data_IF_977460045237
#
_entry.id   IF_977460045237
#
_cell.length_a   1.000
_cell.length_b   1.000
_cell.length_c   1.000
_cell.angle_alpha   90.00
_cell.angle_beta   90.00
_cell.angle_gamma   90.00
#
_symmetry.space_group_name_H-M   'P 1'
#
loop_
_entity.id
_entity.type
_entity.pdbx_description
1 polymer ?
#
# COMPACT_ATOMS: atom_id res chain seq x y z
N UNK A 1 -4.33 -12.97 15.99
CA UNK A 1 -3.42 -12.03 16.79
C UNK A 1 -4.00 -10.53 16.24
N UNK A 2 -4.03 -10.02 17.13
CA UNK A 2 -4.52 -8.62 17.24
C UNK A 2 -3.77 -7.34 17.43
N UNK A 3 -2.55 -7.83 17.34
CA UNK A 3 -1.32 -6.73 17.91
C UNK A 3 -0.84 -5.26 16.81
N UNK A 4 -1.67 -5.56 15.98
CA UNK A 4 -1.34 -4.54 14.85
C UNK A 4 -3.00 -3.68 14.59
N UNK A 5 -3.78 -4.19 15.22
CA UNK A 5 -5.52 -3.85 14.93
C UNK A 5 -5.65 -2.17 15.56
N UNK A 6 -6.68 -1.43 15.21
CA UNK A 6 -6.97 0.19 15.17
C UNK A 6 -8.29 0.27 15.23
N UNK A 7 -8.79 0.82 16.41
CA UNK A 7 -10.18 1.37 16.92
C UNK A 7 -10.07 2.61 15.47
N UNK A 8 -11.04 2.47 14.92
CA UNK A 8 -11.44 3.58 14.26
C UNK A 8 -12.06 4.91 14.94
N UNK A 9 -11.43 5.58 15.57
CA UNK A 9 -11.90 6.61 16.21
C UNK A 9 -12.70 8.05 15.79
N UNK A 10 -12.54 8.14 13.97
CA UNK A 10 -13.04 9.21 13.22
C UNK A 10 -14.02 8.89 12.38
N UNK A 11 -15.58 9.25 12.27
CA UNK A 11 -16.11 8.90 10.96
C UNK A 11 -15.60 8.98 9.04
N UNK A 12 -13.94 9.58 9.15
CA UNK A 12 -13.11 10.00 8.59
C UNK A 12 -11.97 8.92 7.91
N UNK A 13 -12.01 7.49 8.69
CA UNK A 13 -11.42 6.34 8.20
C UNK A 13 -9.74 6.89 8.05
N UNK A 14 -9.27 7.68 8.78
CA UNK A 14 -7.69 7.82 8.49
C UNK A 14 -6.88 7.28 10.31
N UNK A 15 -6.50 6.73 9.93
CA UNK A 15 -5.30 6.32 10.90
C UNK A 15 -3.99 6.53 11.06
N UNK A 16 -3.18 7.32 11.68
CA UNK A 16 -2.45 8.29 11.46
C UNK A 16 -1.07 7.75 12.07
N UNK A 17 -1.05 6.47 12.34
CA UNK A 17 0.05 5.52 13.32
C UNK A 17 0.24 4.50 12.60
N UNK A 18 1.72 3.66 12.21
CA UNK A 18 1.58 2.43 11.54
C UNK A 18 1.69 1.48 12.64
N UNK A 19 1.04 0.52 12.34
CA UNK A 19 1.18 -0.75 13.11
C UNK A 19 0.49 -2.07 12.25
N UNK A 20 1.12 -2.83 11.57
CA UNK A 20 0.78 -3.93 10.73
C UNK A 20 0.93 -5.37 11.26
N UNK A 21 0.53 -5.90 11.17
CA UNK A 21 0.65 -7.65 11.04
C UNK A 21 1.21 -7.88 9.35
N UNK A 22 2.18 -8.59 9.16
CA UNK A 22 3.09 -8.54 8.24
C UNK A 22 2.53 -9.05 7.15
N UNK A 23 1.91 -10.26 6.88
CA UNK A 23 1.88 -10.89 5.52
C UNK A 23 0.84 -10.57 4.61
N UNK A 24 0.00 -9.25 5.15
CA UNK A 24 -1.10 -9.05 3.84
C UNK A 24 -1.07 -7.26 3.55
N UNK A 25 -0.41 -6.70 3.71
CA UNK A 25 -0.45 -5.24 3.57
C UNK A 25 -0.72 -5.27 1.98
N UNK A 26 -1.70 -4.07 1.92
CA UNK A 26 -2.17 -3.60 0.21
C UNK A 26 -0.74 -2.57 -0.33
N UNK A 27 -0.75 -2.22 -1.29
CA UNK A 27 -0.05 -0.91 -2.22
C UNK A 27 -0.34 0.55 -1.46
N UNK A 28 -1.80 0.56 -1.33
CA UNK A 28 -2.07 1.85 -0.69
C UNK A 28 -1.45 1.85 0.75
N UNK A 29 -1.28 1.28 1.52
CA UNK A 29 -0.63 1.50 3.06
C UNK A 29 0.61 2.28 2.73
N UNK A 30 1.46 2.03 1.39
CA UNK A 30 2.63 2.24 1.26
C UNK A 30 2.29 3.99 1.38
N UNK A 31 1.72 4.48 0.40
CA UNK A 31 1.01 5.81 0.51
C UNK A 31 0.70 6.93 1.56
N UNK A 32 0.08 6.11 2.59
CA UNK A 32 -0.05 6.69 3.77
C UNK A 32 -1.26 7.36 3.56
N UNK A 33 -2.38 7.41 2.36
CA UNK A 33 -3.74 7.27 2.84
C UNK A 33 -3.92 6.60 3.33
N UNK A 34 -4.63 7.22 4.71
CA UNK A 34 -5.59 6.34 5.30
C UNK A 34 -5.83 4.84 5.14
N UNK A 35 -5.43 4.21 6.50
CA UNK A 35 -5.90 3.09 6.78
C UNK A 35 -7.13 2.53 7.19
N UNK A 36 -7.50 1.20 6.53
CA UNK A 36 -8.31 -0.21 7.14
C UNK A 36 -8.60 -0.71 6.44
N UNK A 37 -9.72 -0.86 5.89
CA UNK A 37 -10.65 -1.96 5.73
C UNK A 37 -10.02 -2.47 4.01
N UNK A 38 -10.10 -1.54 2.95
CA UNK A 38 -9.64 -1.94 1.79
C UNK A 38 -8.04 -2.73 1.83
N UNK A 39 -7.28 -2.55 3.22
CA UNK A 39 -6.06 -3.59 3.32
C UNK A 39 -6.72 -5.09 3.45
N UNK A 40 -7.65 -5.15 4.09
CA UNK A 40 -8.11 -6.35 4.49
C UNK A 40 -8.81 -6.70 3.86
N UNK A 41 -9.58 -6.36 2.35
CA UNK A 41 -9.97 -7.18 1.59
C UNK A 41 -8.63 -7.54 0.62
N UNK A 42 -7.63 -6.83 0.68
CA UNK A 42 -6.43 -6.76 0.01
C UNK A 42 -5.77 -8.62 0.20
N UNK A 43 -5.81 -8.60 1.47
CA UNK A 43 -5.41 -9.72 2.69
C UNK A 43 -5.96 -10.63 2.05
N UNK A 44 -7.41 -10.85 2.19
CA UNK A 44 -8.51 -11.76 1.41
C UNK A 44 -8.46 -12.10 0.34
N UNK A 45 -7.98 -11.25 -0.52
CA UNK A 45 -7.90 -11.63 -1.41
C UNK A 45 -6.39 -12.53 -2.08
N UNK A 46 -4.96 -11.64 -1.31
CA UNK A 46 -3.92 -13.00 -1.26
C UNK A 46 -4.45 -14.15 -0.72
N UNK A 47 -4.84 -14.45 0.30
CA UNK A 47 -5.30 -15.58 0.97
C UNK A 47 -6.41 -16.26 0.35
N UNK A 48 -7.62 -16.01 -0.47
CA UNK A 48 -7.65 -16.85 -1.51
C UNK A 48 -7.43 -16.95 -2.41
N UNK A 49 -6.92 -16.18 -3.04
CA UNK A 49 -5.81 -17.12 -4.63
C UNK A 49 -5.23 -17.62 -4.05
N UNK A 50 -4.65 -18.54 -2.74
CA UNK A 50 -3.60 -18.84 -2.52
C UNK A 50 -4.71 -19.71 -2.65
N UNK A 51 -5.31 -20.05 -1.65
CA UNK A 51 -6.48 -21.34 -1.37
C UNK A 51 -6.68 -21.92 -3.20
N UNK A 52 -7.23 -21.08 -3.98
CA UNK A 52 -7.43 -21.48 -4.94
C UNK A 52 -6.01 -21.63 -5.94
N UNK A 53 -5.36 -21.13 -6.09
CA UNK A 53 -3.91 -21.53 -7.04
C UNK A 53 -2.57 -22.62 -6.00
N UNK A 54 -2.99 -22.61 -5.05
CA UNK A 54 -2.08 -23.47 -4.18
C UNK A 54 -0.47 -22.39 -3.98
N UNK A 55 -0.51 -21.54 -4.62
CA UNK A 55 0.71 -20.64 -4.75
C UNK A 55 0.46 -18.91 -4.16
N UNK A 56 1.74 -18.38 -4.27
CA UNK A 56 1.31 -17.08 -3.82
C UNK A 56 1.05 -16.50 -5.19
N UNK A 57 0.17 -14.99 -5.27
CA UNK A 57 -0.03 -14.61 -6.20
C UNK A 57 0.87 -13.44 -7.01
N UNK A 58 2.19 -12.84 -6.06
CA UNK A 58 2.99 -12.32 -7.30
C UNK A 58 4.65 -12.50 -6.49
N UNK A 59 4.52 -13.59 -5.88
CA UNK A 59 5.92 -14.64 -5.57
C UNK A 59 5.81 -15.37 -6.36
N UNK A 60 6.56 -16.13 -7.19
CA UNK A 60 6.42 -17.47 -7.93
C UNK A 60 7.47 -18.33 -7.81
N UNK A 61 8.64 -17.71 -7.62
CA UNK A 61 10.05 -18.24 -6.78
C UNK A 61 11.22 -18.18 -5.79
N UNK A 62 11.62 -18.40 -5.02
CA UNK A 62 12.64 -17.90 -4.15
C UNK A 62 13.75 -17.14 -4.88
N UNK A 63 13.93 -16.78 -6.48
CA UNK A 63 14.91 -16.33 -6.99
C UNK A 63 14.19 -14.26 -7.55
N UNK A 64 12.94 -14.33 -7.04
CA UNK A 64 11.97 -13.07 -7.43
C UNK A 64 12.59 -12.10 -6.76
N UNK A 65 13.46 -11.34 -7.14
CA UNK A 65 13.89 -9.81 -6.68
C UNK A 65 12.84 -9.35 -6.03
N UNK A 66 12.79 -8.58 -5.39
CA UNK A 66 11.91 -7.76 -4.75
C UNK A 66 11.39 -6.62 -5.77
N UNK A 67 12.15 -6.08 -6.17
CA UNK A 67 11.57 -5.10 -7.41
C UNK A 67 10.72 -5.92 -8.27
N UNK A 68 10.90 -6.87 -8.79
CA UNK A 68 9.92 -7.61 -9.49
C UNK A 68 8.70 -8.33 -8.98
N UNK A 69 8.85 -8.16 -7.99
CA UNK A 69 6.97 -8.69 -7.18
C UNK A 69 6.78 -7.40 -7.17
N UNK A 70 7.06 -6.55 -6.50
CA UNK A 70 6.77 -4.88 -6.51
C UNK A 70 5.95 -4.20 -7.68
N UNK A 71 6.62 -4.82 -8.92
CA UNK A 71 6.00 -4.44 -10.43
C UNK A 71 4.76 -5.35 -10.78
N UNK A 72 5.03 -6.65 -10.59
CA UNK A 72 3.39 -7.52 -10.33
C UNK A 72 2.59 -6.65 -9.76
N UNK A 73 2.59 -6.62 -8.33
CA UNK A 73 1.26 -5.79 -7.26
C UNK A 73 1.00 -4.67 -8.28
N UNK A 74 1.92 -3.85 -8.30
CA UNK A 74 1.30 -2.77 -9.31
C UNK A 74 0.62 -2.23 -10.52
N UNK A 75 1.26 -3.49 -11.18
CA UNK A 75 0.32 -4.12 -12.60
C UNK A 75 -0.84 -5.16 -12.25
N UNK A 76 -1.23 -5.36 -10.90
CA UNK A 76 -2.29 -6.76 -10.79
C UNK A 76 -1.90 -7.92 -11.59
N UNK A 77 -0.65 -7.98 -11.86
CA UNK A 77 -0.51 -9.42 -12.77
C UNK A 77 -0.86 -10.40 -12.05
N UNK A 78 -1.99 -11.25 -11.94
CA UNK A 78 -2.32 -12.44 -11.77
C UNK A 78 -2.47 -13.52 -12.39
N UNK A 79 -1.72 -14.28 -12.37
CA UNK A 79 -1.86 -15.60 -13.27
C UNK A 79 -3.15 -16.79 -13.14
N UNK A 80 -4.13 -16.35 -13.76
CA UNK A 80 -5.25 -17.11 -13.59
C UNK A 80 -5.63 -17.77 -14.79
N UNK A 81 -4.77 -18.36 -15.19
CA UNK A 81 -4.48 -18.66 -16.68
C UNK A 81 -3.98 -20.30 -16.41
N UNK A 82 -3.21 -21.01 -15.68
CA UNK A 82 -2.48 -22.23 -15.85
C UNK A 82 -2.79 -23.00 -14.15
N UNK A 83 -1.84 -23.83 -14.11
CA UNK A 83 -2.86 -25.00 -13.14
C UNK A 83 -4.10 -25.28 -12.72
N UNK A 84 -4.15 -24.88 -11.57
CA UNK A 84 -5.50 -25.25 -10.43
C UNK A 84 -6.77 -24.08 -11.54
N UNK A 85 -5.99 -22.79 -11.77
CA UNK A 85 -7.00 -22.10 -12.55
C UNK A 85 -7.44 -22.34 -13.63
N UNK A 86 -7.09 -23.22 -14.48
CA UNK A 86 -7.82 -24.13 -15.56
C UNK A 86 -9.21 -24.79 -15.27
N UNK A 87 -9.54 -25.33 -13.90
CA UNK A 87 -10.34 -25.93 -13.68
C UNK A 87 -11.52 -24.46 -12.26
N UNK A 88 -10.78 -23.97 -12.13
CA UNK A 88 -11.41 -22.89 -11.37
C UNK A 88 -12.59 -21.89 -11.88
N UNK A 89 -13.64 -21.64 -11.48
CA UNK A 89 -14.71 -21.36 -11.73
C UNK A 89 -14.92 -19.66 -12.27
N UNK A 90 -15.36 -19.12 -13.11
CA UNK A 90 -15.19 -17.94 -13.53
C UNK A 90 -15.35 -16.72 -12.75
N UNK A 91 -16.08 -17.22 -11.62
CA UNK A 91 -16.96 -16.36 -10.68
C UNK A 91 -15.64 -16.35 -10.04
N UNK A 92 -15.15 -17.32 -9.82
CA UNK A 92 -14.16 -17.11 -8.76
C UNK A 92 -12.82 -16.42 -8.75
N UNK A 93 -12.37 -16.60 -10.25
CA UNK A 93 -11.26 -15.63 -11.07
C UNK A 93 -11.78 -14.00 -10.84
N UNK A 94 -13.01 -13.85 -10.94
CA UNK A 94 -13.71 -12.19 -11.46
C UNK A 94 -13.38 -11.75 -9.60
N UNK A 95 -14.12 -12.66 -8.82
CA UNK A 95 -13.89 -12.37 -7.57
C UNK A 95 -12.60 -11.67 -7.05
N UNK A 96 -11.67 -12.98 -7.15
CA UNK A 96 -10.57 -12.70 -6.42
C UNK A 96 -9.96 -11.08 -7.41
N UNK A 97 -9.95 -11.12 -9.10
CA UNK A 97 -9.76 -9.87 -9.40
C UNK A 97 -10.27 -9.05 -8.70
N UNK A 98 -11.20 -8.64 -8.49
CA UNK A 98 -11.83 -7.32 -7.81
C UNK A 98 -11.58 -7.24 -6.09
N UNK A 99 -11.12 -7.94 -5.51
CA UNK A 99 -10.53 -8.17 -3.93
C UNK A 99 -9.07 -7.78 -3.99
N UNK A 100 -8.10 -7.83 -5.42
CA UNK A 100 -6.77 -7.64 -5.69
C UNK A 100 -6.77 -6.24 -6.63
N UNK A 101 -7.82 -5.57 -6.49
CA UNK A 101 -7.74 -4.46 -7.37
C UNK A 101 -6.35 -3.68 -7.29
N UNK A 102 -5.70 -2.55 -7.76
CA UNK A 102 -4.79 -2.08 -7.33
C UNK A 102 -5.74 -0.71 -6.59
N UNK A 103 -6.21 -0.22 -7.36
CA UNK A 103 -7.14 0.77 -6.87
C UNK A 103 -7.69 0.55 -5.48
N UNK A 104 -7.41 0.66 -4.37
CA UNK A 104 -8.39 0.30 -3.25
C UNK A 104 -9.66 1.39 -3.07
N UNK A 105 -10.50 2.15 -4.10
CA UNK A 105 -11.68 2.45 -4.47
C UNK A 105 -12.36 1.81 -5.44
N UNK A 106 -12.23 0.61 -6.21
CA UNK A 106 -12.30 0.03 -7.11
C UNK A 106 -12.20 -0.96 -6.22
N UNK A 107 -11.74 -1.70 -5.54
CA UNK A 107 -11.99 -2.93 -4.41
C UNK A 107 -12.79 -2.73 -3.80
N UNK A 108 -13.49 -4.13 -3.85
CA UNK A 108 -15.03 -4.39 -3.02
C UNK A 108 -14.38 -4.17 -1.48
N UNK A 109 -16.00 -3.79 -0.78
CA UNK A 109 -15.67 -3.84 0.50
C UNK A 109 -16.05 -5.18 0.82
N UNK A 110 -15.86 -5.62 2.30
CA UNK A 110 -16.49 -6.64 2.73
C UNK A 110 -17.99 -7.13 2.53
N UNK A 111 -18.61 -6.23 2.58
CA UNK A 111 -19.93 -6.26 2.04
C UNK A 111 -20.36 -7.02 0.67
N UNK A 112 -19.61 -6.38 -0.11
CA UNK A 112 -19.83 -6.53 -1.54
C UNK A 112 -19.25 -7.70 -1.61
N UNK A 113 -17.53 -8.35 -1.02
CA UNK A 113 -17.29 -9.74 -1.25
C UNK A 113 -18.35 -10.60 -0.58
N UNK A 114 -19.04 -10.89 0.44
CA UNK A 114 -19.99 -11.21 0.87
C UNK A 114 -21.18 -11.98 0.13
N UNK A 115 -21.83 -10.69 -1.03
CA UNK A 115 -23.01 -10.86 -1.40
C UNK A 115 -22.38 -11.03 -2.99
N UNK A 116 -20.96 -11.55 -3.12
CA UNK A 116 -20.92 -11.95 -4.73
C UNK A 116 -21.18 -13.11 -4.78
N UNK A 117 -21.34 -13.43 -6.16
CA UNK A 117 -22.04 -14.39 -6.70
C UNK A 117 -21.07 -15.96 -6.17
N UNK A 118 -19.85 -15.85 -6.25
CA UNK A 118 -19.33 -17.10 -5.87
C UNK A 118 -19.12 -17.45 -4.64
N UNK A 119 -19.67 -16.59 -3.72
CA UNK A 119 -19.64 -16.44 -2.19
C UNK A 119 -21.32 -17.47 -2.11
N UNK A 120 -22.22 -16.30 -2.75
CA UNK A 120 -23.84 -16.45 -2.51
C UNK A 120 -24.14 -18.15 -2.76
N UNK A 121 -23.66 -18.29 -4.11
CA UNK A 121 -23.89 -19.55 -4.62
C UNK A 121 -22.91 -21.18 -4.44
N UNK A 122 -22.79 -20.74 -3.36
CA UNK A 122 -21.35 -21.34 -2.80
C UNK A 122 -22.03 -23.60 -2.60
N UNK A 123 -23.28 -23.94 -2.85
CA UNK A 123 -23.77 -24.91 -2.72
C UNK A 123 -23.71 -25.59 -3.48
N UNK A 124 -23.25 -24.66 -5.37
CA UNK A 124 -23.09 -25.06 -6.69
C UNK A 124 -21.52 -25.27 -6.66
N UNK A 125 -21.51 -24.94 -5.96
CA UNK A 125 -19.37 -24.98 -6.51
C UNK A 125 -19.06 -26.31 -6.60
N UNK A 126 -18.02 -26.67 -7.56
CA UNK A 126 -17.88 -27.77 -8.35
C UNK A 126 -16.91 -28.41 -7.10
N UNK A 127 -16.90 -29.62 -6.79
CA UNK A 127 -16.04 -30.85 -5.73
C UNK A 127 -14.65 -30.66 -6.24
N UNK A 128 -13.95 -29.35 -6.52
CA UNK A 128 -12.47 -29.77 -7.45
C UNK A 128 -11.55 -30.16 -6.42
N UNK A 129 -10.64 -31.14 -6.29
CA UNK A 129 -9.57 -31.36 -6.15
C UNK A 129 -8.38 -30.16 -6.80
N UNK A 130 -7.83 -29.22 -5.85
CA UNK A 130 -6.90 -28.36 -5.90
C UNK A 130 -5.62 -29.33 -5.51
N UNK A 131 -4.34 -28.70 -6.38
CA UNK A 131 -2.87 -29.25 -6.57
C UNK A 131 -2.15 -28.03 -5.53
N UNK A 132 -2.12 -28.28 -3.98
CA UNK A 132 -1.66 -27.54 -2.91
C UNK A 132 -0.21 -27.49 -3.07
N UNK A 133 1.07 -26.27 -3.09
CA UNK A 133 2.26 -26.82 -3.10
C UNK A 133 2.63 -26.73 -1.53
N UNK A 134 3.98 -27.28 -1.04
CA UNK A 134 4.05 -27.46 0.15
C UNK A 134 4.20 -26.79 1.32
N UNK A 135 3.55 -26.41 2.38
CA UNK A 135 3.29 -25.10 3.26
C UNK A 135 4.39 -24.23 3.28
N UNK A 136 5.66 -25.16 3.42
CA UNK A 136 6.89 -24.16 3.50
C UNK A 136 7.32 -23.19 2.49
N UNK A 137 7.02 -23.82 1.06
CA UNK A 137 7.30 -23.26 0.28
C UNK A 137 6.17 -21.74 -0.03
N UNK A 138 4.81 -21.86 0.41
CA UNK A 138 4.03 -21.01 0.54
C UNK A 138 4.45 -19.69 1.03
N UNK A 139 4.42 -20.31 2.56
CA UNK A 139 4.62 -19.62 3.58
C UNK A 139 6.09 -18.68 3.13
N UNK A 140 7.09 -19.10 2.51
CA UNK A 140 8.60 -18.43 2.16
C UNK A 140 8.18 -17.53 1.09
N UNK A 141 7.44 -17.92 -0.14
CA UNK A 141 6.80 -17.05 -1.18
C UNK A 141 5.70 -15.54 -0.40
N UNK A 142 4.94 -15.99 0.43
CA UNK A 142 4.34 -14.81 0.81
C UNK A 142 4.85 -13.44 1.69
N UNK A 143 6.03 -14.55 2.59
CA UNK A 143 6.91 -13.54 3.38
C UNK A 143 8.11 -12.78 2.58
N UNK A 144 8.11 -13.60 1.34
CA UNK A 144 9.22 -12.42 0.20
C UNK A 144 8.04 -11.36 -0.05
N UNK A 145 6.84 -11.36 -0.71
CA UNK A 145 5.80 -10.57 -0.52
C UNK A 145 5.65 -9.52 -0.26
N UNK A 146 5.45 -10.26 0.97
CA UNK A 146 5.91 -8.90 2.38
C UNK A 146 6.86 -7.94 2.48
N UNK A 147 7.90 -9.01 2.37
CA UNK A 147 9.28 -8.17 2.45
C UNK A 147 9.67 -7.17 1.14
N UNK A 148 9.32 -7.30 0.35
CA UNK A 148 9.30 -6.67 -0.95
C UNK A 148 8.01 -5.33 -0.68
N UNK A 149 7.10 -5.46 0.01
CA UNK A 149 6.51 -4.64 -0.16
C UNK A 149 6.71 -3.25 1.21
N UNK A 150 7.48 -3.91 2.24
CA UNK A 150 8.25 -3.26 3.42
C UNK A 150 9.18 -2.77 3.10
N UNK A 151 10.31 -2.96 2.09
CA UNK A 151 11.38 -2.25 1.94
C UNK A 151 11.19 -1.35 0.32
N UNK A 152 9.93 -0.91 0.15
CA UNK A 152 10.01 0.17 -0.74
C UNK A 152 10.35 1.48 0.09
N UNK A 153 11.33 1.88 -0.73
CA UNK A 153 12.51 3.16 0.05
C UNK A 153 11.11 4.48 0.21
N UNK A 154 11.21 4.35 1.70
CA UNK A 154 10.70 5.67 2.44
C UNK A 154 10.73 6.76 1.51
N UNK A 155 9.26 7.71 0.98
CA UNK A 155 9.82 8.75 0.55
C UNK A 155 11.01 9.40 1.20
N UNK A 156 11.86 10.27 0.27
CA UNK A 156 13.04 10.98 0.59
C UNK A 156 12.52 11.53 1.97
N UNK A 157 13.57 12.04 2.42
CA UNK A 157 13.39 12.89 3.71
C UNK A 157 12.96 13.94 3.44
N UNK A 158 12.07 15.09 3.09
CA UNK A 158 12.15 15.97 2.54
C UNK A 158 13.06 17.24 3.55
N UNK A 159 14.17 17.60 2.75
CA UNK A 159 15.23 18.48 3.43
C UNK A 159 14.10 19.77 3.63
N UNK A 160 14.73 20.49 4.69
CA UNK A 160 13.87 22.00 4.70
C UNK A 160 13.49 22.46 3.53
N UNK A 161 12.27 23.33 3.71
CA UNK A 161 11.96 24.33 2.12
C UNK A 161 12.92 24.96 1.94
N UNK A 162 13.53 25.56 2.78
CA UNK A 162 15.48 26.56 2.10
C UNK A 162 16.11 25.98 1.20
N UNK A 163 15.89 24.95 1.41
CA UNK A 163 17.01 24.16 0.75
C UNK A 163 16.38 24.15 -0.76
N UNK A 164 15.50 24.17 -1.19
CA UNK A 164 14.65 23.77 -2.59
C UNK A 164 15.39 25.19 -3.21
N UNK A 165 15.54 24.91 -4.19
CA UNK A 165 16.15 25.90 -5.94
C UNK A 165 14.98 27.66 -5.53
N UNK A 166 13.88 26.58 -5.35
CA UNK A 166 13.36 28.01 -5.18
C UNK A 166 12.81 28.88 -4.20
N UNK A 167 13.16 28.53 -2.76
CA UNK A 167 13.24 29.41 -1.84
C UNK A 167 14.55 29.99 -1.56
N UNK A 168 15.66 29.32 -2.07
CA UNK A 168 17.14 29.78 -2.62
C UNK A 168 17.35 31.38 -3.12
N UNK A 169 16.30 31.27 -4.57
CA UNK A 169 16.00 32.39 -5.36
C UNK A 169 15.14 33.15 -4.61
N UNK A 170 13.96 33.19 -4.03
CA UNK A 170 13.48 33.88 -3.27
C UNK A 170 14.32 34.23 -2.17
N UNK A 171 14.97 34.43 -1.58
CA UNK A 171 15.81 34.89 -0.35
C UNK A 171 17.02 35.75 -0.95
N UNK A 172 17.52 35.79 -2.50
CA UNK A 172 18.13 36.42 -3.03
C UNK A 172 17.73 37.54 -3.64
N UNK A 173 16.18 37.54 -3.89
CA UNK A 173 15.42 38.28 -4.42
C UNK A 173 15.93 39.53 -3.77
N UNK A 174 15.91 40.94 -4.47
CA UNK A 174 15.70 42.32 -3.90
C UNK A 174 14.90 42.80 -3.03
N UNK A 175 13.71 42.45 -3.23
CA UNK A 175 12.82 42.62 -2.68
C UNK A 175 12.37 42.29 -0.72
N UNK A 176 13.23 41.50 -0.58
CA UNK A 176 13.70 41.23 0.95
C UNK A 176 14.98 41.08 1.70
N UNK A 177 15.66 42.08 0.57
CA UNK A 177 16.76 42.68 1.62
C UNK A 177 16.50 43.91 1.82
N UNK A 178 15.47 44.72 1.27
CA UNK A 178 15.08 45.88 1.84
C UNK A 178 14.21 45.93 3.40
N UNK A 179 13.65 44.45 3.46
CA UNK A 179 12.94 45.06 4.96
C UNK A 179 13.79 44.65 6.11
N UNK A 180 15.27 44.10 6.03
CA UNK A 180 16.47 43.51 7.21
C UNK A 180 17.21 44.85 7.49
N UNK A 181 16.99 46.10 7.49
CA UNK A 181 17.67 47.36 7.81
C UNK A 181 16.96 48.23 8.71
N UNK A 182 16.95 48.31 9.94
CA UNK A 182 16.53 48.96 10.85
C UNK A 182 17.45 50.44 10.84
N UNK A 183 17.16 51.24 10.19
CA UNK A 183 17.95 53.02 10.03
C UNK A 183 18.22 53.30 11.62
N UNK A 184 19.13 53.10 12.29
CA UNK A 184 19.84 53.82 13.25
C UNK A 184 20.16 55.33 12.81
N UNK A 185 18.79 56.00 13.44
CA UNK A 185 19.14 57.22 13.55
C UNK A 185 19.56 57.74 14.73
N UNK A 186 21.38 58.47 14.51
CA UNK A 186 22.07 58.42 15.61
C UNK A 186 21.53 59.98 15.78
N UNK A 187 20.96 60.16 16.85
CA UNK A 187 21.05 61.28 17.78
C UNK A 187 22.74 62.59 17.94
N UNK A 188 22.69 63.47 17.25
CA UNK A 188 23.53 64.48 17.64
C UNK A 188 23.57 64.89 19.22
N UNK A 189 24.14 64.66 19.89
CA UNK A 189 24.11 65.61 21.00
C UNK A 189 24.89 66.70 21.28
N UNK A 190 24.43 67.94 20.92
CA UNK A 190 25.17 69.46 21.22
C UNK A 190 25.24 69.19 22.66
N UNK A 191 26.71 69.72 23.14
CA UNK A 191 27.22 70.37 24.15
C UNK A 191 28.21 71.38 23.98
N UNK A 192 28.27 72.53 23.93
CA UNK A 192 29.35 73.68 24.23
C UNK A 192 30.01 73.39 25.60
N UNK A 193 31.32 73.75 25.70
CA UNK A 193 31.80 74.92 26.64
C UNK A 193 32.99 75.34 25.93
#
# INVERSE_FOLDING_TARGET
DFGFAKQLRSVNGLLMTPCYTANFVAPEVLKKQGYDAACDIWSLGVLLYTMLAGSAPFAHGPDDTPSLILSRIEEADLNLHSGNWNSVSSAAKDLVTKMLHVDPKQRLTATQVLSHQWLAMREELPSLRLHLQEASVVKGALSATYRALNNCPRAPHLGPVAASALARRRRQSPDHQLQQHPQSFRLKSSTEV
#
